data_IF_385869418624
#
_entry.id   IF_385869418624
#
_cell.length_a   1.000
_cell.length_b   1.000
_cell.length_c   1.000
_cell.angle_alpha   90.00
_cell.angle_beta   90.00
_cell.angle_gamma   90.00
#
_symmetry.space_group_name_H-M   'P 1'
#
loop_
_entity.id
_entity.type
_entity.pdbx_description
1 polymer ?
#
# COMPACT_ATOMS: atom_id res chain seq x y z
N UNK A 1 -11.18 23.20 -6.81
CA UNK A 1 -11.15 22.61 -4.88
C UNK A 1 -10.45 21.10 -5.17
N UNK A 2 -10.39 20.45 -6.65
CA UNK A 2 -10.11 19.17 -6.74
C UNK A 2 -8.58 18.64 -6.72
N UNK A 3 -8.04 19.39 -6.32
CA UNK A 3 -6.69 19.11 -6.76
C UNK A 3 -5.91 18.17 -5.41
N UNK A 4 -6.64 18.61 -4.14
CA UNK A 4 -5.70 17.96 -2.92
C UNK A 4 -6.38 16.96 -2.74
N UNK A 5 -7.29 16.11 -3.48
CA UNK A 5 -7.25 14.61 -3.20
C UNK A 5 -6.56 13.55 -3.77
N UNK A 6 -6.45 13.90 -5.33
CA UNK A 6 -5.86 12.82 -6.24
C UNK A 6 -4.02 13.02 -5.92
N UNK A 7 -3.27 14.34 -5.53
CA UNK A 7 -2.24 14.10 -5.04
C UNK A 7 -1.40 13.28 -3.77
N UNK A 8 -2.55 13.12 -3.26
CA UNK A 8 -2.35 12.60 -1.95
C UNK A 8 -1.64 11.21 -2.01
N UNK A 9 -3.17 10.42 -3.00
CA UNK A 9 -2.98 9.24 -3.50
C UNK A 9 -1.51 8.97 -4.85
N UNK A 10 -1.52 9.74 -5.45
CA UNK A 10 -0.30 9.62 -6.09
C UNK A 10 0.63 9.89 -5.62
N UNK A 11 1.35 10.36 -4.61
CA UNK A 11 1.93 10.48 -3.71
C UNK A 11 2.23 9.15 -2.78
N UNK A 12 1.40 8.36 -2.40
CA UNK A 12 1.18 7.02 -1.90
C UNK A 12 1.79 5.87 -2.84
N UNK A 13 0.96 6.38 -3.69
CA UNK A 13 1.55 5.03 -4.81
C UNK A 13 3.17 5.34 -5.44
N UNK A 14 4.09 6.24 -5.74
CA UNK A 14 5.51 6.53 -5.78
C UNK A 14 5.85 6.01 -4.97
N UNK A 15 5.44 6.50 -3.43
CA UNK A 15 6.02 5.87 -1.78
C UNK A 15 6.09 4.32 -1.82
N UNK A 16 4.80 3.84 -2.43
CA UNK A 16 5.33 2.20 -2.47
C UNK A 16 5.72 1.97 -3.64
N UNK A 17 5.70 2.35 -4.74
CA UNK A 17 6.47 1.73 -5.67
C UNK A 17 8.16 2.10 -5.42
N UNK A 18 8.55 3.06 -4.85
CA UNK A 18 9.78 3.27 -4.33
C UNK A 18 10.11 2.13 -3.26
N UNK A 19 9.30 1.77 -2.19
CA UNK A 19 9.81 0.68 -1.26
C UNK A 19 9.86 -0.41 -1.97
N UNK A 20 8.67 -0.97 -2.76
CA UNK A 20 8.89 -2.58 -3.49
C UNK A 20 10.40 -2.30 -4.30
N UNK A 21 10.58 -1.11 -5.25
CA UNK A 21 12.16 -0.82 -5.55
C UNK A 21 13.21 -0.93 -4.76
N UNK A 22 13.45 -0.60 -3.81
CA UNK A 22 14.49 -0.62 -2.49
C UNK A 22 14.35 -2.03 -1.84
N UNK A 23 13.53 -2.85 -1.60
CA UNK A 23 13.25 -4.17 -1.34
C UNK A 23 13.30 -5.26 -2.59
N UNK A 24 14.12 -4.72 -3.64
CA UNK A 24 15.14 -5.50 -4.93
C UNK A 24 13.81 -6.20 -5.99
N UNK A 25 12.42 -5.86 -5.91
CA UNK A 25 11.33 -6.50 -6.50
C UNK A 25 10.75 -5.73 -8.46
N UNK A 26 10.90 -5.54 -9.02
CA UNK A 26 10.47 -4.55 -10.07
C UNK A 26 8.80 -4.06 -10.10
N UNK A 27 8.79 -2.83 -10.16
CA UNK A 27 7.30 -2.65 -10.62
C UNK A 27 6.65 -1.63 -11.40
N UNK A 28 5.41 -1.92 -12.15
CA UNK A 28 4.93 -1.39 -13.26
C UNK A 28 3.36 -0.48 -12.42
N UNK A 29 3.68 0.58 -13.30
CA UNK A 29 1.81 1.18 -13.47
C UNK A 29 1.26 0.68 -14.76
N UNK A 30 0.09 0.36 -13.85
CA UNK A 30 -0.72 -0.41 -15.27
C UNK A 30 -0.96 1.20 -15.87
N UNK A 31 -1.46 0.98 -17.27
CA UNK A 31 -2.15 1.97 -18.21
C UNK A 31 -3.78 2.76 -18.48
N UNK A 32 -4.05 3.61 -17.50
CA UNK A 32 -5.71 3.96 -16.95
C UNK A 32 -6.09 3.71 -16.03
N UNK A 33 -6.84 4.37 -15.75
CA UNK A 33 -7.68 4.44 -14.47
C UNK A 33 -8.88 3.92 -13.68
N UNK A 34 -9.01 2.73 -14.86
CA UNK A 34 -10.45 1.68 -14.89
C UNK A 34 -10.12 0.28 -14.25
N UNK A 35 -8.52 0.33 -13.92
CA UNK A 35 -7.96 -0.90 -13.14
C UNK A 35 -9.03 -0.85 -11.55
N UNK A 36 -8.94 -2.08 -10.41
CA UNK A 36 -9.10 -1.72 -9.28
C UNK A 36 -7.46 -2.00 -8.64
N UNK A 37 -6.42 -1.89 -9.05
CA UNK A 37 -5.49 -1.89 -8.35
C UNK A 37 -4.43 -0.58 -9.00
N UNK A 38 -3.60 -0.30 -8.15
CA UNK A 38 -2.89 0.72 -9.02
C UNK A 38 -1.14 0.02 -9.18
N UNK A 39 -0.77 -0.59 -9.08
CA UNK A 39 0.71 -1.44 -8.77
C UNK A 39 0.48 -2.81 -9.53
N UNK A 40 1.61 -3.15 -10.20
CA UNK A 40 1.84 -4.61 -10.35
C UNK A 40 3.17 -4.42 -9.88
N UNK A 41 3.64 -5.42 -8.91
CA UNK A 41 4.93 -5.77 -8.39
C UNK A 41 5.23 -7.27 -9.07
N UNK A 42 6.39 -7.12 -9.81
CA UNK A 42 7.32 -8.51 -10.65
C UNK A 42 8.49 -8.89 -9.72
N UNK A 43 7.59 -10.02 -8.91
CA UNK A 43 8.72 -10.77 -8.22
C UNK A 43 9.10 -11.89 -9.05
N UNK A 44 9.88 -13.13 -8.79
CA UNK A 44 10.65 -13.91 -9.13
C UNK A 44 9.70 -15.27 -10.16
N UNK A 45 8.65 -15.24 -8.97
CA UNK A 45 7.90 -15.80 -9.50
C UNK A 45 6.44 -15.60 -10.01
N UNK A 46 6.21 -14.33 -10.15
CA UNK A 46 5.27 -14.17 -11.06
C UNK A 46 5.43 -12.62 -10.93
N UNK A 47 3.84 -12.09 -11.20
CA UNK A 47 3.08 -10.60 -11.15
C UNK A 47 1.87 -10.55 -10.04
N UNK A 48 2.05 -9.80 -9.29
CA UNK A 48 0.92 -9.23 -8.06
C UNK A 48 0.67 -8.44 -8.33
N UNK A 49 -0.93 -7.54 -8.34
CA UNK A 49 -1.29 -7.08 -8.35
C UNK A 49 -1.90 -5.94 -7.11
N UNK A 50 -1.48 -5.04 -7.03
CA UNK A 50 -1.41 -4.37 -5.46
C UNK A 50 -2.14 -2.99 -5.85
N UNK A 51 -3.08 -2.84 -4.56
CA UNK A 51 -4.12 -2.06 -4.80
C UNK A 51 -3.25 -1.00 -3.44
N UNK A 52 -2.85 -0.23 -3.61
CA UNK A 52 -2.23 0.85 -2.73
C UNK A 52 -3.59 1.82 -1.82
N UNK A 53 -3.37 2.14 -0.46
CA UNK A 53 -3.64 2.82 0.34
C UNK A 53 -3.40 3.81 1.10
N UNK A 54 -3.40 5.48 1.50
CA UNK A 54 -2.91 5.87 2.33
C UNK A 54 -3.21 5.19 3.99
N UNK A 55 -2.11 4.97 4.79
CA UNK A 55 -2.93 4.53 5.90
C UNK A 55 -2.96 5.81 6.79
N UNK A 56 -4.12 5.35 8.06
CA UNK A 56 -4.33 6.68 9.13
C UNK A 56 -3.74 5.89 10.24
N UNK A 57 -2.52 7.19 10.92
CA UNK A 57 -2.13 6.87 12.33
C UNK A 57 -3.38 7.32 13.41
N UNK A 58 -3.43 5.38 14.52
CA UNK A 58 -4.70 5.63 14.88
C UNK A 58 -3.82 6.09 16.40
N UNK A 59 -3.03 6.03 16.82
CA UNK A 59 -1.55 5.96 18.31
C UNK A 59 -0.71 5.73 18.32
N UNK A 60 0.26 6.51 18.32
CA UNK A 60 2.22 6.74 18.28
C UNK A 60 2.53 5.44 17.50
N UNK A 61 2.60 5.60 16.35
CA UNK A 61 3.52 4.59 15.48
C UNK A 61 2.07 3.30 15.19
N UNK A 62 0.96 3.11 15.39
CA UNK A 62 0.11 2.37 15.39
C UNK A 62 -0.71 3.23 13.51
N UNK A 63 -0.43 2.49 12.68
CA UNK A 63 -0.88 3.01 11.45
C UNK A 63 -2.22 1.51 10.91
N UNK A 64 -3.12 2.59 10.19
CA UNK A 64 -4.45 1.27 9.70
C UNK A 64 -4.42 1.68 8.99
N UNK A 65 -4.76 0.60 7.45
CA UNK A 65 -5.14 0.25 6.83
C UNK A 65 -6.42 -0.48 6.39
N UNK A 66 -7.62 0.45 6.00
CA UNK A 66 -8.63 0.60 5.83
C UNK A 66 -9.11 0.12 4.46
N UNK A 67 -10.13 -1.36 4.35
CA UNK A 67 -10.40 -1.08 3.37
C UNK A 67 -11.99 -1.35 2.75
N UNK A 68 -12.77 -1.40 1.45
CA UNK A 68 -13.92 -2.09 1.48
C UNK A 68 -13.61 -3.22 1.25
N UNK A 69 -14.07 -4.33 1.40
CA UNK A 69 -13.84 -5.92 0.80
C UNK A 69 -14.48 -5.91 -0.18
N UNK A 70 -16.04 -5.20 -0.22
CA UNK A 70 -17.20 -5.34 -1.51
C UNK A 70 -16.50 -5.31 -2.81
N UNK A 71 -15.85 -3.97 -2.64
CA UNK A 71 -15.32 -2.97 -4.11
C UNK A 71 -14.29 -4.06 -4.25
N UNK A 72 -13.83 -5.21 -4.01
CA UNK A 72 -12.88 -6.09 -4.04
C UNK A 72 -12.87 -7.32 -4.32
N UNK A 73 -13.74 -7.92 -5.54
CA UNK A 73 -14.19 -9.16 -5.71
C UNK A 73 -12.77 -10.11 -5.83
N UNK A 74 -12.85 -11.15 -5.11
CA UNK A 74 -11.67 -12.63 -5.90
C UNK A 74 -10.96 -12.16 -6.61
N UNK A 75 -9.64 -12.46 -6.70
CA UNK A 75 -8.35 -12.43 -8.23
C UNK A 75 -8.82 -11.01 -8.95
N UNK A 76 -9.58 -10.12 -7.62
CA UNK A 76 -8.61 -8.53 -8.36
C UNK A 76 -7.82 -8.31 -8.21
N UNK A 77 -7.40 -8.20 -6.86
CA UNK A 77 -6.13 -8.01 -6.43
C UNK A 77 -5.57 -9.03 -5.44
N UNK A 78 -4.18 -8.94 -5.44
CA UNK A 78 -3.52 -10.33 -4.18
C UNK A 78 -2.72 -9.59 -3.46
N UNK A 79 -2.84 -8.54 -3.16
CA UNK A 79 -1.67 -7.82 -1.91
C UNK A 79 -2.44 -6.03 -1.90
N UNK A 80 -2.87 -5.76 -0.83
CA UNK A 80 -3.23 -3.90 -0.29
C UNK A 80 -1.70 -3.93 0.77
N UNK A 81 -1.72 -2.46 -0.44
CA UNK A 81 -0.20 -1.56 0.36
C UNK A 81 -1.06 -0.55 1.04
N UNK A 82 -0.46 -0.50 2.32
CA UNK A 82 -0.33 0.74 3.21
C UNK A 82 0.66 1.82 3.17
N UNK A 83 0.48 2.99 2.21
CA UNK A 83 1.54 4.13 2.46
C UNK A 83 1.50 4.30 3.86
N UNK A 84 2.57 4.30 4.18
CA UNK A 84 2.87 5.22 6.29
C UNK A 84 4.22 6.04 5.99
N UNK A 85 3.44 7.58 5.39
CA UNK A 85 4.35 8.72 4.63
C UNK A 85 5.22 9.05 5.80
N UNK A 86 4.52 9.10 7.26
CA UNK A 86 5.98 9.17 8.01
C UNK A 86 6.99 8.78 8.26
N UNK A 87 7.15 7.44 8.07
CA UNK A 87 7.92 6.26 8.30
C UNK A 87 8.61 6.26 6.90
N UNK A 88 8.39 6.76 5.61
CA UNK A 88 8.48 6.78 4.05
C UNK A 88 8.96 5.17 3.57
N UNK A 89 7.78 4.57 4.30
CA UNK A 89 7.73 2.77 4.32
C UNK A 89 6.12 2.25 3.88
N UNK A 90 6.12 1.41 3.46
CA UNK A 90 4.74 0.17 3.33
C UNK A 90 4.44 -0.63 4.20
N UNK A 91 3.36 -1.33 4.53
CA UNK A 91 2.77 -2.52 4.74
C UNK A 91 2.40 -3.42 3.85
N UNK A 92 2.31 -4.27 3.59
CA UNK A 92 1.77 -5.04 2.61
C UNK A 92 0.75 -6.00 3.34
N UNK A 93 -0.38 -6.50 3.13
CA UNK A 93 -1.21 -7.25 3.57
C UNK A 93 -2.11 -8.50 2.40
N UNK A 94 -1.79 -9.10 1.82
CA UNK A 94 -2.53 -10.37 0.86
C UNK A 94 -3.82 -10.61 1.22
N UNK A 95 -4.88 -10.23 0.02
CA UNK A 95 -5.99 -10.33 0.10
C UNK A 95 -6.63 -11.34 0.54
N UNK A 96 -6.26 -12.35 0.79
CA UNK A 96 -6.95 -13.30 1.58
C UNK A 96 -6.90 -13.60 2.78
N UNK A 97 -5.90 -12.69 3.27
CA UNK A 97 -5.99 -12.47 4.80
C UNK A 97 -6.13 -10.95 5.47
N UNK A 98 -6.47 -10.33 4.17
CA UNK A 98 -7.15 -8.69 4.45
C UNK A 98 -8.52 -8.90 4.85
N UNK A 99 -9.15 -8.19 6.27
CA UNK A 99 -10.48 -8.55 6.59
C UNK A 99 -10.95 -6.85 5.87
N UNK A 100 -11.84 -6.03 6.73
CA UNK A 100 -12.30 -5.06 6.64
C UNK A 100 -10.90 -3.64 6.95
N UNK A 101 -10.16 -4.19 7.75
CA UNK A 101 -8.98 -3.28 8.73
C UNK A 101 -7.83 -4.26 8.71
N UNK A 102 -6.69 -3.42 8.55
CA UNK A 102 -5.16 -4.61 9.09
C UNK A 102 -4.38 -3.49 10.06
N UNK A 103 -4.41 -3.66 10.96
CA UNK A 103 -3.30 -2.78 12.23
C UNK A 103 -2.15 -3.20 12.06
N UNK A 104 -0.83 -1.97 11.44
CA UNK A 104 0.53 -2.57 12.09
C UNK A 104 1.19 -1.73 13.31
N UNK A 105 1.69 -2.04 13.59
CA UNK A 105 2.45 -1.02 14.50
C UNK A 105 4.10 -1.04 14.53
N UNK A 106 4.56 -0.06 13.94
CA UNK A 106 6.12 0.37 13.57
C UNK A 106 6.36 0.43 15.18
N UNK A 107 7.41 -0.55 15.55
CA UNK A 107 8.50 -0.02 17.24
C UNK A 107 9.48 0.45 16.52
N UNK A 108 9.86 1.52 16.55
CA UNK A 108 10.78 2.71 16.45
C UNK A 108 12.09 2.41 17.50
N UNK A 109 12.91 1.57 16.48
CA UNK A 109 14.21 1.40 17.53
C UNK A 109 15.55 2.82 17.80
N UNK A 110 14.52 3.83 18.21
CA UNK A 110 15.11 4.88 18.76
C UNK A 110 15.34 4.48 20.34
N UNK A 111 15.90 2.98 20.58
CA UNK A 111 17.16 2.85 21.41
C UNK A 111 18.21 3.63 22.08
N UNK A 112 18.29 4.73 22.99
CA UNK A 112 19.15 5.43 23.64
C UNK A 112 20.35 5.49 22.81
N UNK A 113 20.55 7.11 22.00
CA UNK A 113 21.72 7.52 21.64
C UNK A 113 21.73 8.64 23.33
#
# INVERSE_FOLDING_TARGET
MDMERGWRGDASEALVAADILRNGHGVAYPHGHEQKYDLIIDVEWGLLRVQVKTTSEYDNYRYELEIDPERYPDGTVDIFAGAIHEEGTAIYVPAHEMGKNATCEFQSSRGNA
#
